data_IF_876038347669
#
_entry.id   IF_876038347669
#
_cell.length_a   1.000
_cell.length_b   1.000
_cell.length_c   1.000
_cell.angle_alpha   90.00
_cell.angle_beta   90.00
_cell.angle_gamma   90.00
#
_symmetry.space_group_name_H-M   'P 1'
#
loop_
_entity.id
_entity.type
_entity.pdbx_description
1 polymer ?
#
# COMPACT_ATOMS: atom_id res chain seq x y z
N UNK A 1 -7.02 -12.01 -16.29
CA UNK A 1 -5.98 -12.15 -14.79
C UNK A 1 -6.82 -11.30 -13.85
N UNK A 2 -7.19 -12.16 -12.82
CA UNK A 2 -8.01 -11.42 -12.03
C UNK A 2 -7.09 -12.13 -10.28
N UNK A 3 -7.29 -10.70 -9.40
CA UNK A 3 -6.58 -10.45 -8.36
C UNK A 3 -7.81 -10.76 -7.39
N UNK A 4 -8.56 -12.01 -6.28
CA UNK A 4 -8.97 -11.29 -5.61
C UNK A 4 -8.95 -10.63 -4.69
N UNK A 5 -9.88 -9.58 -3.74
CA UNK A 5 -9.73 -8.88 -2.87
C UNK A 5 -10.77 -9.60 -1.75
N UNK A 6 -10.56 -8.76 -0.63
CA UNK A 6 -11.67 -9.13 0.22
C UNK A 6 -12.30 -7.93 0.98
N UNK A 7 -13.82 -8.05 1.28
CA UNK A 7 -14.59 -6.79 2.02
C UNK A 7 -14.49 -6.67 3.13
N UNK A 8 -13.72 -5.85 3.66
CA UNK A 8 -13.16 -5.44 5.10
C UNK A 8 -14.17 -4.32 5.62
N UNK A 9 -14.24 -4.25 7.07
CA UNK A 9 -15.10 -2.82 7.35
C UNK A 9 -13.33 -1.99 7.67
N UNK A 10 -13.85 -0.67 6.94
CA UNK A 10 -12.69 0.39 7.52
C UNK A 10 -13.38 1.56 7.87
N UNK A 11 -13.02 2.25 9.35
CA UNK A 11 -13.76 3.66 9.47
C UNK A 11 -15.47 3.51 9.17
N UNK A 12 -15.83 2.31 10.00
CA UNK A 12 -16.96 1.73 9.97
C UNK A 12 -18.05 1.58 8.51
N UNK A 13 -17.06 1.63 7.48
CA UNK A 13 -17.69 1.52 6.06
C UNK A 13 -16.83 0.22 5.30
N UNK A 14 -17.50 -0.42 4.46
CA UNK A 14 -16.86 -1.61 3.24
C UNK A 14 -16.16 -1.20 2.55
N UNK A 15 -15.42 -1.71 2.89
CA UNK A 15 -13.89 -0.94 1.68
C UNK A 15 -13.21 -2.48 1.12
N UNK A 16 -12.71 -2.44 -0.48
CA UNK A 16 -11.65 -3.85 -0.71
C UNK A 16 -10.27 -3.69 -0.22
N UNK A 17 -9.92 -5.13 -0.18
CA UNK A 17 -8.78 -5.33 0.60
C UNK A 17 -8.11 -6.10 -0.76
N UNK A 18 -6.66 -6.18 -0.58
CA UNK A 18 -5.91 -6.87 -1.34
C UNK A 18 -4.51 -7.24 -0.17
N UNK A 19 -4.50 -8.67 -0.89
CA UNK A 19 -3.38 -8.87 0.53
C UNK A 19 -2.05 -9.14 -0.93
N UNK A 20 -1.17 -9.29 -0.29
CA UNK A 20 0.21 -9.45 -1.07
C UNK A 20 1.41 -9.05 -0.47
N UNK A 21 2.73 -10.12 -0.98
CA UNK A 21 4.20 -9.90 -0.36
C UNK A 21 4.78 -8.79 -0.54
N UNK A 22 5.45 -8.36 0.31
CA UNK A 22 5.81 -7.46 -0.29
C UNK A 22 7.83 -7.69 0.29
N UNK A 23 9.16 -8.08 -0.66
CA UNK A 23 9.86 -8.51 -0.10
C UNK A 23 10.79 -7.33 0.06
N UNK A 24 12.03 -7.33 0.33
CA UNK A 24 13.16 -6.73 0.53
C UNK A 24 14.57 -7.40 0.76
N UNK A 25 14.93 -7.72 -0.79
CA UNK A 25 15.95 -8.49 -0.56
C UNK A 25 17.58 -8.64 0.66
N UNK A 26 17.80 -7.36 0.04
CA UNK A 26 18.82 -6.52 1.38
C UNK A 26 18.51 -7.34 2.34
N UNK A 27 17.52 -7.18 2.86
CA UNK A 27 16.96 -7.02 4.39
C UNK A 27 16.94 -8.85 4.77
N UNK A 28 16.26 -9.76 3.64
CA UNK A 28 16.22 -10.76 4.07
C UNK A 28 14.39 -10.85 4.47
N UNK A 29 13.98 -9.50 4.30
CA UNK A 29 12.79 -9.28 5.05
C UNK A 29 11.12 -9.52 3.90
N UNK A 30 10.14 -10.27 4.74
CA UNK A 30 8.91 -10.67 3.81
C UNK A 30 8.06 -9.78 4.47
N UNK A 31 6.94 -9.29 4.40
CA UNK A 31 6.11 -8.40 4.77
C UNK A 31 4.83 -8.84 4.10
N UNK A 32 3.62 -9.68 4.99
CA UNK A 32 2.30 -9.98 4.25
C UNK A 32 1.54 -8.49 4.85
N UNK A 33 1.21 -8.08 3.32
CA UNK A 33 0.57 -6.64 3.36
C UNK A 33 -0.99 -6.58 3.06
N UNK A 34 -1.83 -6.35 3.82
CA UNK A 34 -3.26 -6.25 3.66
C UNK A 34 -3.77 -4.46 2.83
N UNK A 35 -3.71 -4.31 2.06
CA UNK A 35 -3.72 -2.74 1.85
C UNK A 35 -4.63 -2.97 1.49
N UNK A 36 -5.57 -1.42 2.03
CA UNK A 36 -7.10 -0.78 1.28
C UNK A 36 -6.76 -0.44 -0.21
N UNK A 37 -7.68 -0.98 -1.65
CA UNK A 37 -7.53 -0.37 -2.71
C UNK A 37 -8.58 1.00 -2.50
N UNK A 38 -7.41 2.34 -2.55
CA UNK A 38 -8.38 3.30 -3.26
C UNK A 38 -8.30 4.05 -4.10
N UNK A 39 -9.23 4.58 -4.73
CA UNK A 39 -9.48 5.04 -6.13
C UNK A 39 -9.49 6.54 -6.14
N UNK A 40 -9.35 7.31 -4.49
CA UNK A 40 -9.43 7.89 -4.43
C UNK A 40 -7.87 8.78 -4.07
N UNK A 41 -6.90 7.59 -3.99
CA UNK A 41 -5.55 7.82 -3.67
C UNK A 41 -4.49 8.06 -5.17
N UNK A 42 -3.83 8.94 -5.10
CA UNK A 42 -3.09 9.15 -5.94
C UNK A 42 -1.61 7.82 -6.09
N UNK A 43 -1.21 7.66 -4.45
CA UNK A 43 -0.18 6.70 -4.30
C UNK A 43 -0.24 5.73 -4.05
N UNK A 44 0.57 4.87 -4.14
CA UNK A 44 0.75 3.80 -3.22
C UNK A 44 1.40 3.50 -2.53
N UNK A 45 1.39 2.87 -1.00
CA UNK A 45 1.94 3.53 0.04
C UNK A 45 2.06 1.97 0.61
N UNK A 46 2.84 1.35 1.35
CA UNK A 46 2.92 0.61 2.38
C UNK A 46 3.01 1.41 4.07
N UNK A 47 2.48 0.86 4.44
CA UNK A 47 2.29 1.33 6.43
C UNK A 47 3.70 1.11 6.89
N UNK A 48 3.57 2.54 7.76
CA UNK A 48 4.84 2.23 8.47
C UNK A 48 4.99 1.60 9.47
N UNK A 49 3.60 1.39 9.70
CA UNK A 49 3.44 0.01 10.94
C UNK A 49 4.22 -1.07 10.58
N UNK A 50 3.89 -1.55 9.35
CA UNK A 50 4.16 -3.25 8.98
C UNK A 50 5.48 -2.84 8.49
N UNK A 51 6.54 -1.23 8.54
CA UNK A 51 7.69 -1.88 8.60
C UNK A 51 8.92 -1.72 9.50
N UNK A 52 8.55 -1.40 10.63
CA UNK A 52 8.88 -1.12 11.96
C UNK A 52 8.39 -2.15 12.54
N UNK A 53 7.31 -3.09 12.34
CA UNK A 53 7.05 -4.57 13.36
C UNK A 53 8.32 -5.70 12.36
N UNK A 54 8.13 -5.21 10.78
CA UNK A 54 9.66 -6.12 10.74
C UNK A 54 11.13 -5.89 10.71
N UNK A 55 10.95 -5.00 11.58
CA UNK A 55 12.31 -3.84 11.96
C UNK A 55 12.88 -3.50 10.83
N UNK A 56 12.81 -2.95 9.65
CA UNK A 56 13.05 -2.14 9.29
C UNK A 56 13.34 -0.69 9.39
N UNK A 57 14.24 -0.39 9.25
CA UNK A 57 14.79 1.11 9.49
C UNK A 57 14.16 1.89 8.89
N UNK A 58 13.18 2.58 8.50
CA UNK A 58 12.59 3.41 7.52
C UNK A 58 13.38 4.16 7.34
N UNK A 59 14.33 4.97 7.79
CA UNK A 59 15.37 6.16 7.16
C UNK A 59 16.50 5.84 6.31
N UNK A 60 16.38 4.16 6.67
CA UNK A 60 18.10 3.46 5.37
C UNK A 60 17.36 2.91 4.07
N UNK A 61 15.83 3.25 3.93
CA UNK A 61 15.15 3.07 2.40
C UNK A 61 14.50 4.25 2.21
N UNK A 62 14.78 5.06 2.20
CA UNK A 62 14.42 6.32 2.09
C UNK A 62 15.11 7.78 1.38
N UNK A 63 15.16 8.45 0.94
CA UNK A 63 16.20 9.32 0.89
C UNK A 63 15.38 10.68 1.46
N UNK A 64 15.79 11.05 2.19
CA UNK A 64 15.14 12.35 3.38
C UNK A 64 15.09 13.24 2.91
N UNK A 65 15.96 13.85 1.66
CA UNK A 65 15.60 14.85 1.34
C UNK A 65 14.28 15.00 -0.46
N UNK A 66 14.07 13.75 -0.24
CA UNK A 66 13.12 13.42 -1.51
C UNK A 66 11.54 13.21 -0.87
N UNK A 67 11.14 13.99 -1.06
CA UNK A 67 9.69 13.52 -0.48
C UNK A 67 8.58 14.87 -1.10
N UNK A 68 7.47 14.04 -1.15
CA UNK A 68 6.13 15.15 -1.14
C UNK A 68 5.11 15.39 -0.22
N UNK A 69 4.62 16.65 -0.08
CA UNK A 69 3.56 16.54 1.10
C UNK A 69 1.83 16.56 0.58
N UNK A 70 1.65 15.00 1.73
CA UNK A 70 0.35 14.87 1.60
C UNK A 70 -0.41 15.16 2.47
N UNK A 71 -1.96 14.92 2.09
CA UNK A 71 -2.77 15.26 3.53
C UNK A 71 -3.49 14.22 3.31
N UNK A 72 -2.99 13.64 4.51
CA UNK A 72 -4.56 12.51 4.38
C UNK A 72 -5.62 12.44 6.16
N UNK A 73 -6.39 12.14 5.78
CA UNK A 73 -7.30 12.35 7.10
C UNK A 73 -7.17 13.97 7.37
N UNK A 74 -7.14 14.98 6.92
CA UNK A 74 -6.91 16.22 7.66
C UNK A 74 -5.67 16.75 8.00
N UNK A 75 -4.98 15.71 8.03
CA UNK A 75 -3.19 15.65 8.47
C UNK A 75 -2.08 15.77 7.32
N UNK A 76 -1.04 16.46 7.66
CA UNK A 76 -0.37 16.49 6.77
C UNK A 76 0.55 15.14 7.05
N UNK A 77 1.16 14.87 5.83
CA UNK A 77 2.34 13.63 6.12
C UNK A 77 3.19 14.13 4.74
N UNK A 78 4.57 13.27 5.41
CA UNK A 78 5.51 13.60 4.03
C UNK A 78 5.93 12.22 3.57
N UNK A 79 5.23 12.20 2.26
CA UNK A 79 5.47 11.07 1.41
C UNK A 79 6.89 10.56 1.25
N UNK A 80 7.48 9.74 1.22
CA UNK A 80 8.58 9.66 0.86
C UNK A 80 9.13 8.20 -0.18
N UNK A 81 9.13 8.37 -1.24
CA UNK A 81 9.31 7.22 -2.42
C UNK A 81 10.33 6.49 -1.34
N UNK A 82 10.14 4.55 -1.58
CA UNK A 82 10.87 4.02 -1.15
C UNK A 82 12.19 3.88 -2.20
N UNK A 83 13.66 4.03 -2.01
CA UNK A 83 14.54 3.93 -2.87
C UNK A 83 15.42 2.31 -2.55
N UNK A 84 14.81 1.66 -1.92
CA UNK A 84 15.64 -0.02 -1.31
C UNK A 84 14.70 -0.87 -2.42
N UNK A 85 15.66 -1.74 -2.94
CA UNK A 85 15.17 -2.39 -4.05
C UNK A 85 13.68 -3.48 -3.28
N UNK A 86 12.78 -3.71 -3.96
CA UNK A 86 11.82 -4.25 -3.58
C UNK A 86 10.81 -5.29 -4.44
N UNK A 87 10.57 -6.30 -4.41
CA UNK A 87 9.48 -6.89 -5.14
C UNK A 87 8.32 -7.02 -4.49
N UNK A 88 7.19 -7.15 -4.91
CA UNK A 88 5.90 -7.35 -4.90
C UNK A 88 4.81 -8.70 -5.71
N UNK A 89 4.43 -9.41 -5.01
CA UNK A 89 3.79 -10.54 -5.32
C UNK A 89 2.03 -11.00 -5.13
N UNK A 90 1.18 -11.03 -6.07
CA UNK A 90 0.09 -11.29 -5.51
C UNK A 90 -0.40 -12.79 -5.96
N UNK A 91 -1.01 -13.37 -5.37
CA UNK A 91 -1.74 -14.68 -6.24
C UNK A 91 -3.32 -14.04 -6.49
N UNK A 92 -3.55 -14.88 -7.70
CA UNK A 92 -4.25 -14.48 -8.56
C UNK A 92 -5.49 -15.53 -8.31
N UNK A 93 -6.48 -15.81 -8.90
CA UNK A 93 -7.70 -16.35 -8.97
C UNK A 93 -7.66 -17.87 -9.02
N UNK A 94 -6.23 -18.15 -9.88
CA UNK A 94 -6.05 -19.63 -10.26
C UNK A 94 -4.77 -20.10 -9.78
N UNK A 95 -4.77 -19.62 -8.21
CA UNK A 95 -3.58 -19.93 -7.54
C UNK A 95 -2.01 -19.20 -8.45
N UNK A 96 -1.82 -18.96 -8.94
CA UNK A 96 -0.51 -18.56 -9.75
C UNK A 96 -0.09 -16.90 -9.05
N UNK A 97 1.24 -16.99 -9.00
CA UNK A 97 1.64 -15.66 -8.35
C UNK A 97 2.11 -14.68 -9.60
N UNK A 98 1.96 -13.80 -9.44
CA UNK A 98 2.35 -12.78 -10.16
C UNK A 98 3.01 -11.49 -9.45
N UNK A 99 4.18 -11.08 -10.01
CA UNK A 99 5.23 -9.90 -9.89
C UNK A 99 4.38 -8.58 -10.48
N UNK A 100 3.68 -7.60 -9.80
CA UNK A 100 3.59 -5.96 -10.25
C UNK A 100 3.74 -5.29 -8.97
N UNK A 101 4.93 -4.28 -9.75
CA UNK A 101 5.37 -3.32 -8.78
C UNK A 101 4.67 -1.76 -8.84
N UNK A 102 4.24 -1.08 -8.15
CA UNK A 102 4.28 0.39 -8.56
C UNK A 102 5.81 1.21 -9.20
N UNK A 103 5.14 1.93 -9.61
CA UNK A 103 6.46 3.10 -10.74
C UNK A 103 7.07 3.57 -9.12
N UNK A 104 5.84 3.57 -7.47
CA UNK A 104 6.70 4.41 -6.64
C UNK A 104 5.95 3.69 -5.54
N UNK A 105 6.71 3.15 -4.89
CA UNK A 105 5.84 2.56 -3.55
C UNK A 105 6.55 3.88 -2.44
N UNK A 106 5.57 4.41 -1.58
CA UNK A 106 5.68 5.45 -0.82
C UNK A 106 5.45 4.96 0.54
N UNK A 107 6.64 5.51 1.72
CA UNK A 107 5.71 5.35 2.78
C UNK A 107 5.62 7.15 3.74
N UNK A 108 4.59 6.54 4.60
CA UNK A 108 4.19 8.28 5.42
C UNK A 108 5.00 8.32 6.36
N UNK A 109 5.68 9.44 6.86
CA UNK A 109 5.91 10.15 7.76
C UNK A 109 5.17 11.24 8.40
N UNK A 110 5.34 11.48 9.74
CA UNK A 110 4.55 12.79 9.95
C UNK A 110 5.60 14.10 9.97
N UNK A 111 4.83 15.33 9.18
CA UNK A 111 5.43 16.21 9.08
C UNK A 111 5.74 16.85 10.07
N UNK A 112 4.94 16.65 11.27
CA UNK A 112 5.62 17.24 12.32
C UNK A 112 6.04 15.85 13.26
N UNK A 113 7.16 16.08 13.64
CA UNK A 113 7.99 15.01 14.38
C UNK A 113 7.91 15.06 16.37
N UNK A 114 6.29 14.86 16.35
CA UNK A 114 5.87 14.96 17.70
C UNK A 114 5.50 13.56 17.76
N UNK A 115 4.95 13.15 19.23
CA UNK A 115 4.27 12.09 19.55
C UNK A 115 2.66 11.88 19.04
N UNK A 116 1.96 13.40 18.77
CA UNK A 116 0.96 12.59 17.73
C UNK A 116 1.11 12.44 16.06
N UNK A 117 1.98 13.25 16.13
CA UNK A 117 2.89 12.74 14.41
C UNK A 117 3.06 12.03 14.01
N UNK A 118 3.70 10.74 14.81
CA UNK A 118 3.88 9.67 14.78
C UNK A 118 2.47 8.67 14.70
N UNK A 119 1.89 8.91 15.87
CA UNK A 119 0.91 7.91 16.23
C UNK A 119 -0.42 8.56 15.27
N UNK A 120 -0.53 9.31 14.30
CA UNK A 120 -1.27 9.38 13.23
C UNK A 120 -0.95 8.39 12.03
N UNK A 121 0.54 8.56 11.42
CA UNK A 121 1.34 8.13 10.35
C UNK A 121 1.17 6.88 10.67
N UNK A 122 1.53 6.22 12.21
CA UNK A 122 1.30 4.45 12.09
C UNK A 122 -0.06 4.16 11.76
N UNK A 123 -0.88 4.35 12.07
CA UNK A 123 -2.09 4.26 12.32
C UNK A 123 -2.62 3.97 10.65
N UNK A 124 -2.24 4.58 9.84
CA UNK A 124 -2.11 4.56 8.53
C UNK A 124 -2.27 3.40 7.99
N UNK A 125 -3.04 2.61 7.20
CA UNK A 125 -3.16 1.76 6.54
C UNK A 125 -2.14 1.23 5.09
N UNK A 126 -1.55 0.46 4.65
CA UNK A 126 -1.13 0.13 3.62
C UNK A 126 -2.49 0.38 2.16
N UNK A 127 -2.06 1.19 1.41
CA UNK A 127 -2.95 1.59 0.24
C UNK A 127 -2.12 1.49 -1.12
N UNK A 128 -3.34 0.61 -1.78
CA UNK A 128 -3.53 0.79 -3.27
C UNK A 128 -3.86 1.62 -4.37
N UNK A 129 -3.25 2.94 -4.51
CA UNK A 129 -3.44 3.72 -5.07
C UNK A 129 -4.18 3.69 -6.45
N UNK A 130 -4.77 4.48 -7.26
CA UNK A 130 -5.17 4.56 -8.52
C UNK A 130 -3.75 4.93 -9.96
N UNK A 131 -2.62 5.53 -8.77
CA UNK A 131 -0.94 5.15 -10.02
C UNK A 131 -0.77 3.72 -10.23
N UNK A 132 -1.01 2.88 -9.04
CA UNK A 132 -0.84 1.12 -9.29
C UNK A 132 -1.67 0.81 -10.23
N UNK A 133 -3.07 1.51 -10.24
CA UNK A 133 -4.49 0.35 -11.14
C UNK A 133 -3.83 1.63 -12.55
N UNK A 134 -3.51 2.20 -13.17
CA UNK A 134 -3.08 2.81 -14.29
C UNK A 134 -1.84 1.99 -14.83
N UNK A 135 -1.08 1.82 -13.96
CA UNK A 135 0.43 1.48 -14.31
C UNK A 135 0.54 0.10 -15.03
N UNK A 136 -0.32 -0.46 -14.17
CA UNK A 136 -0.98 -1.91 -14.54
C UNK A 136 -2.23 -2.26 -15.40
N UNK A 137 -2.74 -1.03 -15.76
CA UNK A 137 -4.09 -1.25 -16.50
C UNK A 137 -4.83 -1.87 -16.02
N UNK A 138 -5.12 -2.02 -14.37
CA UNK A 138 -6.19 -2.88 -13.85
C UNK A 138 -7.65 -1.82 -13.42
N UNK A 139 -8.93 -3.07 -13.35
CA UNK A 139 -9.64 -2.42 -13.11
C UNK A 139 -10.09 -2.97 -11.75
N UNK A 140 -11.17 -2.40 -10.95
CA UNK A 140 -11.64 -2.54 -9.95
C UNK A 140 -13.00 -3.01 -10.02
N UNK A 141 -13.27 -4.04 -9.96
CA UNK A 141 -14.74 -4.31 -9.25
C UNK A 141 -14.68 -4.43 -7.91
N UNK A 142 -16.03 -3.65 -7.09
CA UNK A 142 -16.19 -3.99 -6.14
C UNK A 142 -17.86 -4.26 -5.89
N UNK A 143 -18.12 -5.08 -5.16
CA UNK A 143 -19.79 -4.78 -4.80
C UNK A 143 -20.07 -5.50 -3.35
N UNK A 144 -20.13 -4.31 -2.54
CA UNK A 144 -20.30 -4.46 -1.17
C UNK A 144 -21.52 -5.21 -0.80
N UNK A 145 -22.59 -5.46 -1.13
CA UNK A 145 -23.38 -5.80 -0.85
C UNK A 145 -23.47 -7.62 -0.84
N UNK A 146 -23.00 -7.66 -2.18
CA UNK A 146 -22.23 -9.05 -2.54
C UNK A 146 -20.98 -9.70 -1.54
N UNK A 147 -20.37 -8.94 -0.67
CA UNK A 147 -19.03 -8.74 -0.63
C UNK A 147 -18.31 -9.68 -1.51
N UNK A 148 -17.93 -8.81 -3.01
CA UNK A 148 -17.02 -9.91 -4.02
C UNK A 148 -16.65 -8.16 -4.37
N UNK A 149 -15.23 -8.28 -4.89
CA UNK A 149 -14.35 -7.87 -4.71
C UNK A 149 -12.74 -8.86 -5.35
N UNK A 150 -12.08 -7.66 -6.60
CA UNK A 150 -11.01 -8.05 -7.59
C UNK A 150 -10.83 -6.83 -8.22
N UNK A 151 -9.75 -7.36 -8.54
CA UNK A 151 -8.52 -6.11 -9.27
C UNK A 151 -8.60 -7.32 -10.90
N UNK A 152 -8.75 -6.49 -11.76
CA UNK A 152 -9.24 -7.23 -13.25
C UNK A 152 -8.04 -6.65 -14.54
N UNK A 153 -7.36 -7.08 -14.73
CA UNK A 153 -6.59 -6.85 -16.24
C UNK A 153 -7.06 -7.29 -17.23
N UNK A 154 -7.72 -6.70 -18.55
CA UNK A 154 -8.00 -7.40 -19.78
C UNK A 154 -6.68 -7.42 -20.72
N UNK A 155 -6.65 -8.78 -21.27
CA UNK A 155 -5.94 -9.23 -21.70
C UNK A 155 -5.99 -8.92 -23.57
#
# INVERSE_FOLDING_TARGET
>A
MKIPLKVEKLHGGLKPFVTFICEFPRYHKRLFVNAFVDTGSNHTSIALSQLLKRGINVKSIIDENDFTEIMIGGAKHKGYPIKERFDIRFLTQNNKTIHLKPEKLYVYLPYHENKEGWAMSYSLPSIIGVDFLIHHNLSLYFNPSKQMAWLEREE
#
